data_IF_162574104311
#
_entry.id   IF_162574104311
#
_cell.length_a   1.000
_cell.length_b   1.000
_cell.length_c   1.000
_cell.angle_alpha   90.00
_cell.angle_beta   90.00
_cell.angle_gamma   90.00
#
_symmetry.space_group_name_H-M   'P 1'
#
loop_
_entity.id
_entity.type
_entity.pdbx_description
1 polymer ?
#
# COMPACT_ATOMS: atom_id res chain seq x y z
N UNK A 1 31.16 -49.53 -2.04
CA UNK A 1 31.47 -50.65 -0.76
C UNK A 1 33.48 -50.22 -0.79
N UNK A 2 33.84 -50.15 0.64
CA UNK A 2 34.82 -49.59 1.33
C UNK A 2 36.06 -49.43 0.30
N UNK A 3 36.43 -47.27 1.06
CA UNK A 3 38.12 -47.51 1.09
C UNK A 3 38.77 -48.34 2.22
N UNK A 4 40.12 -48.39 2.26
CA UNK A 4 40.79 -47.29 3.31
C UNK A 4 42.67 -46.59 2.27
N UNK A 5 42.69 -45.63 2.37
CA UNK A 5 43.50 -44.78 3.36
C UNK A 5 44.96 -46.13 3.56
N UNK A 6 46.47 -44.93 3.61
CA UNK A 6 46.87 -44.63 4.73
C UNK A 6 47.95 -43.52 4.29
N UNK A 7 48.30 -43.19 5.62
CA UNK A 7 49.80 -42.80 6.10
C UNK A 7 50.91 -41.78 4.93
N UNK A 8 51.29 -40.96 5.53
CA UNK A 8 52.45 -40.60 7.36
C UNK A 8 52.97 -39.17 7.33
N UNK A 9 52.45 -38.60 7.86
CA UNK A 9 53.48 -37.76 8.89
C UNK A 9 55.22 -37.68 8.78
N UNK A 10 55.47 -36.38 8.71
CA UNK A 10 57.06 -36.37 9.90
C UNK A 10 56.76 -34.56 9.82
N UNK A 11 56.98 -33.82 10.70
CA UNK A 11 57.61 -33.78 12.04
C UNK A 11 58.64 -32.65 11.49
N UNK A 12 59.37 -31.58 11.71
CA UNK A 12 59.71 -31.07 13.15
C UNK A 12 59.54 -29.65 13.12
N UNK A 13 58.82 -29.19 14.07
CA UNK A 13 59.40 -28.60 15.54
C UNK A 13 59.37 -27.22 15.70
N UNK A 14 58.49 -26.31 16.19
CA UNK A 14 58.54 -25.11 16.86
C UNK A 14 59.51 -25.32 18.64
N UNK A 15 59.30 -24.22 18.96
CA UNK A 15 59.17 -22.74 18.91
C UNK A 15 60.23 -22.02 19.60
N UNK A 16 60.45 -20.61 19.97
CA UNK A 16 60.85 -19.98 21.38
C UNK A 16 60.51 -18.47 20.88
N UNK A 17 59.39 -17.51 21.40
CA UNK A 17 59.67 -16.81 22.44
C UNK A 17 60.39 -15.30 22.16
N UNK A 18 60.23 -13.99 22.13
CA UNK A 18 59.81 -13.56 23.31
C UNK A 18 59.14 -12.46 22.64
N UNK A 19 58.21 -11.17 23.78
CA UNK A 19 57.18 -10.50 22.93
C UNK A 19 56.78 -8.90 22.82
N UNK A 20 56.13 -8.64 22.27
CA UNK A 20 55.54 -7.26 22.70
C UNK A 20 53.99 -6.91 22.40
N UNK A 21 53.72 -6.90 23.76
CA UNK A 21 52.11 -6.71 24.19
C UNK A 21 51.65 -5.14 23.70
N UNK A 22 50.31 -5.59 22.84
CA UNK A 22 49.79 -4.35 22.53
C UNK A 22 48.05 -4.85 22.19
N UNK A 23 47.23 -5.51 23.42
CA UNK A 23 45.75 -5.69 23.52
C UNK A 23 44.84 -5.19 22.52
N UNK A 24 43.88 -6.41 22.24
CA UNK A 24 42.73 -6.78 21.45
C UNK A 24 41.83 -5.21 21.76
N UNK A 25 41.27 -5.06 20.04
CA UNK A 25 40.04 -4.63 20.14
C UNK A 25 39.24 -5.56 18.88
N UNK A 26 38.92 -6.55 18.85
CA UNK A 26 38.11 -7.40 18.15
C UNK A 26 36.97 -6.37 17.25
N UNK A 27 37.07 -5.92 16.22
CA UNK A 27 35.39 -5.85 15.34
C UNK A 27 36.21 -6.10 14.04
N UNK A 28 35.66 -7.83 13.66
CA UNK A 28 35.18 -8.53 12.49
C UNK A 28 34.81 -7.31 11.70
N UNK A 29 35.47 -7.15 10.73
CA UNK A 29 34.92 -6.79 9.34
C UNK A 29 34.02 -7.90 8.76
N UNK A 30 32.78 -7.76 9.04
CA UNK A 30 31.56 -8.52 8.51
C UNK A 30 31.37 -7.12 7.30
N UNK A 31 31.50 -7.34 6.33
CA UNK A 31 31.37 -7.19 5.01
C UNK A 31 29.45 -8.01 4.42
N UNK A 32 28.88 -7.33 5.52
CA UNK A 32 27.07 -7.46 5.12
C UNK A 32 26.70 -6.29 4.33
N UNK A 33 26.89 -5.35 3.31
CA UNK A 33 26.04 -4.92 2.78
C UNK A 33 25.00 -5.73 2.60
N UNK A 34 23.74 -5.52 3.54
CA UNK A 34 22.82 -5.69 2.96
C UNK A 34 21.98 -5.14 2.42
N UNK A 35 22.20 -4.80 1.14
CA UNK A 35 21.31 -4.12 -0.03
C UNK A 35 19.99 -4.94 -0.05
N UNK A 36 19.45 -4.94 1.37
CA UNK A 36 17.70 -5.24 1.39
C UNK A 36 17.63 -4.14 0.65
N UNK A 37 16.59 -3.79 -0.45
CA UNK A 37 15.60 -2.59 -0.76
C UNK A 37 15.39 -2.37 0.70
N UNK A 38 15.44 -1.47 1.46
CA UNK A 38 14.28 -1.39 2.78
C UNK A 38 13.10 -1.09 2.07
N UNK A 39 12.08 -1.76 1.97
CA UNK A 39 11.01 -1.79 1.70
C UNK A 39 10.58 -0.39 2.77
N UNK A 40 10.80 0.84 1.70
CA UNK A 40 10.15 1.84 2.48
C UNK A 40 8.93 1.93 2.78
N UNK A 41 8.39 1.20 4.42
CA UNK A 41 6.93 1.07 4.56
C UNK A 41 6.39 2.48 4.42
N UNK A 42 5.68 2.68 3.27
CA UNK A 42 5.49 4.10 2.86
C UNK A 42 4.45 3.98 3.98
N UNK A 43 4.32 4.93 4.98
CA UNK A 43 3.35 4.78 5.55
C UNK A 43 2.03 5.43 5.05
N UNK A 44 1.16 4.64 4.19
CA UNK A 44 -0.15 5.37 3.81
C UNK A 44 -0.63 6.18 4.15
N UNK A 45 -0.98 6.92 3.59
CA UNK A 45 -1.57 8.29 4.50
C UNK A 45 -3.10 7.92 5.03
N UNK A 46 -3.24 8.51 5.72
CA UNK A 46 -4.56 8.17 6.68
C UNK A 46 -5.77 8.33 5.63
N UNK A 47 -5.63 9.26 4.38
CA UNK A 47 -6.96 8.91 3.33
C UNK A 47 -6.68 7.65 2.60
N UNK A 48 -5.31 7.34 2.43
CA UNK A 48 -5.33 6.13 1.82
C UNK A 48 -6.25 4.67 2.40
N UNK A 49 -5.70 5.02 3.72
CA UNK A 49 -6.43 3.61 4.33
C UNK A 49 -7.97 4.02 4.81
N UNK A 50 -8.49 4.96 4.76
CA UNK A 50 -10.06 5.54 4.37
C UNK A 50 -10.56 5.13 3.39
N UNK A 51 -9.66 5.64 1.75
CA UNK A 51 -10.21 5.15 1.04
C UNK A 51 -10.25 3.50 1.08
N UNK A 52 -9.46 3.00 0.88
CA UNK A 52 -9.11 1.29 1.46
C UNK A 52 -10.22 0.54 2.11
N UNK A 53 -10.63 1.39 3.05
CA UNK A 53 -11.90 0.95 3.94
C UNK A 53 -12.77 0.84 2.76
N UNK A 54 -13.54 2.37 2.78
CA UNK A 54 -14.72 2.25 1.34
C UNK A 54 -14.52 0.95 0.68
N UNK A 55 -12.98 1.03 -0.22
CA UNK A 55 -13.29 0.29 -1.68
C UNK A 55 -13.84 -1.29 -0.69
N UNK A 56 -13.09 -1.70 0.36
CA UNK A 56 -13.06 -3.85 1.13
C UNK A 56 -14.88 -3.06 1.49
N UNK A 57 -15.30 -2.25 2.23
CA UNK A 57 -17.14 -2.29 1.78
C UNK A 57 -18.34 -2.14 1.19
N UNK A 58 -17.67 -1.34 0.29
CA UNK A 58 -18.05 -1.83 -1.63
C UNK A 58 -17.95 -3.32 -1.65
N UNK A 59 -16.72 -3.45 -1.89
CA UNK A 59 -16.59 -5.37 -2.06
C UNK A 59 -17.75 -5.91 -1.47
N UNK A 60 -17.64 -5.95 -0.21
CA UNK A 60 -18.58 -7.34 0.60
C UNK A 60 -20.27 -6.33 0.60
N UNK A 61 -20.61 -5.46 0.19
CA UNK A 61 -22.04 -5.31 0.28
C UNK A 61 -22.39 -5.20 -1.24
N UNK A 62 -22.10 -4.53 -2.26
CA UNK A 62 -22.73 -4.19 -3.67
C UNK A 62 -21.35 -3.97 -4.45
N UNK A 63 -20.72 -5.18 -4.75
CA UNK A 63 -19.10 -4.88 -5.30
C UNK A 63 -19.70 -4.62 -6.84
N UNK A 64 -18.73 -3.48 -6.85
CA UNK A 64 -18.82 -2.53 -8.33
C UNK A 64 -18.08 -3.76 -9.36
N UNK A 65 -18.15 -3.64 -10.89
CA UNK A 65 -17.66 -4.31 -12.05
C UNK A 65 -16.12 -4.41 -11.83
N UNK A 66 -15.34 -5.33 -12.12
CA UNK A 66 -14.35 -5.17 -12.10
C UNK A 66 -13.31 -4.65 -11.02
N UNK A 67 -13.67 -4.73 -10.07
CA UNK A 67 -13.10 -3.98 -8.59
C UNK A 67 -11.37 -4.09 -8.85
N UNK A 68 -10.60 -2.90 -8.74
CA UNK A 68 -9.36 -2.83 -8.56
C UNK A 68 -9.26 -1.76 -7.52
N UNK A 69 -8.02 -1.54 -6.69
CA UNK A 69 -7.68 -0.36 -6.00
C UNK A 69 -6.55 0.12 -6.34
N UNK A 70 -6.38 1.25 -6.86
CA UNK A 70 -5.94 2.21 -7.19
C UNK A 70 -5.71 3.39 -6.55
N UNK A 71 -4.40 3.72 -5.34
CA UNK A 71 -4.22 5.41 -4.77
C UNK A 71 -3.33 5.87 -5.98
N UNK A 72 -3.84 7.42 -6.31
CA UNK A 72 -2.93 8.39 -7.01
C UNK A 72 -3.19 9.61 -7.18
N UNK A 73 -2.19 10.33 -7.56
CA UNK A 73 -3.56 11.99 -7.79
C UNK A 73 -3.21 12.31 -9.48
N UNK A 74 -4.25 13.38 -8.92
CA UNK A 74 -4.52 14.03 -10.69
C UNK A 74 -3.73 14.86 -10.73
N UNK A 75 -3.66 15.75 -11.84
CA UNK A 75 -2.45 16.74 -12.08
C UNK A 75 -2.49 18.05 -11.22
N UNK A 76 -3.30 18.25 -10.46
CA UNK A 76 -3.52 19.34 -9.82
C UNK A 76 -2.42 18.54 -8.20
N UNK A 77 -2.37 17.45 -8.05
CA UNK A 77 -2.22 17.07 -6.77
C UNK A 77 -3.05 16.22 -5.40
N UNK A 78 -4.10 16.27 -6.29
CA UNK A 78 -5.10 15.60 -5.39
C UNK A 78 -5.39 14.79 -4.90
N UNK A 79 -5.08 13.91 -4.44
CA UNK A 79 -4.80 12.39 -3.94
C UNK A 79 -6.36 12.33 -3.89
N UNK A 80 -6.76 10.42 -5.20
CA UNK A 80 -8.16 9.93 -5.02
C UNK A 80 -7.60 8.54 -5.40
N UNK A 81 -8.60 7.71 -5.27
CA UNK A 81 -8.78 6.08 -5.06
C UNK A 81 -9.50 5.67 -6.32
N UNK A 82 -8.86 4.59 -7.62
CA UNK A 82 -9.95 4.29 -8.59
C UNK A 82 -10.26 3.27 -7.69
N UNK A 83 -11.52 2.73 -7.87
CA UNK A 83 -12.03 1.89 -7.33
C UNK A 83 -12.69 0.38 -7.81
N UNK A 84 -12.81 1.03 -9.55
CA UNK A 84 -13.05 -0.08 -10.80
C UNK A 84 -12.65 0.65 -11.74
N UNK A 85 -12.37 -0.10 -12.65
CA UNK A 85 -11.51 0.46 -14.27
C UNK A 85 -12.78 -0.46 -15.25
N UNK A 86 -13.84 -0.11 -15.63
CA UNK A 86 -14.77 -1.43 -16.32
C UNK A 86 -14.69 -0.15 -18.06
N UNK A 87 -16.09 -1.12 -18.57
CA UNK A 87 -16.83 -0.37 -19.95
C UNK A 87 -17.93 -0.55 -19.40
N UNK A 88 -18.49 0.36 -20.08
CA UNK A 88 -20.25 0.38 -20.02
C UNK A 88 -20.59 0.44 -21.75
N UNK A 89 -21.95 -0.19 -21.84
CA UNK A 89 -22.42 0.22 -23.59
C UNK A 89 -23.22 1.60 -23.27
N UNK A 90 -23.04 2.96 -23.62
CA UNK A 90 -23.90 4.33 -23.93
C UNK A 90 -24.14 4.90 -25.51
N UNK A 91 -25.29 4.97 -25.80
CA UNK A 91 -25.77 5.20 -26.76
C UNK A 91 -25.14 4.42 -27.79
N UNK A 92 -24.97 3.17 -28.05
CA UNK A 92 -24.39 2.43 -28.79
C UNK A 92 -22.73 2.31 -28.83
N UNK A 93 -22.42 2.60 -27.99
CA UNK A 93 -21.11 3.25 -27.75
C UNK A 93 -20.44 2.54 -26.68
N UNK A 94 -18.90 1.34 -26.59
CA UNK A 94 -18.57 1.42 -25.45
C UNK A 94 -17.79 1.95 -25.12
N UNK A 95 -17.68 2.46 -23.68
CA UNK A 95 -17.23 3.81 -22.61
C UNK A 95 -16.31 3.44 -22.29
N UNK A 96 -14.83 3.75 -21.69
CA UNK A 96 -14.27 3.74 -20.67
C UNK A 96 -15.18 4.19 -19.25
N UNK A 97 -15.37 3.34 -17.96
CA UNK A 97 -15.99 3.96 -16.68
C UNK A 97 -14.90 3.56 -15.79
N UNK A 98 -14.47 4.79 -14.85
CA UNK A 98 -13.78 4.60 -13.64
C UNK A 98 -14.70 4.98 -12.23
N UNK A 99 -14.63 4.39 -11.58
CA UNK A 99 -15.24 4.61 -10.24
C UNK A 99 -14.14 5.10 -9.22
N UNK A 100 -14.35 6.36 -9.49
CA UNK A 100 -13.04 7.16 -8.13
C UNK A 100 -13.67 7.55 -6.92
N UNK A 101 -12.89 7.75 -6.37
CA UNK A 101 -13.48 8.04 -4.78
C UNK A 101 -12.45 9.37 -4.46
N UNK A 102 -12.74 10.48 -4.15
CA UNK A 102 -12.36 11.95 -3.58
C UNK A 102 -12.29 11.97 -2.29
N UNK A 103 -11.92 12.71 -2.34
CA UNK A 103 -12.06 13.43 -0.90
C UNK A 103 -13.02 14.51 0.00
N UNK A 104 -13.60 14.73 0.55
CA UNK A 104 -14.38 15.76 0.44
C UNK A 104 -14.73 16.49 1.58
N UNK A 105 -13.69 16.12 2.70
CA UNK A 105 -13.30 16.59 3.77
C UNK A 105 -13.68 15.97 4.97
N UNK A 106 -13.26 16.24 6.61
CA UNK A 106 -13.70 15.85 7.11
C UNK A 106 -14.65 16.93 8.21
N UNK A 107 -15.23 15.39 8.83
CA UNK A 107 -16.91 15.53 9.49
C UNK A 107 -16.60 15.55 11.12
N UNK A 108 -16.82 16.22 11.88
CA UNK A 108 -16.97 15.73 13.49
C UNK A 108 -18.79 15.82 13.65
N UNK A 109 -18.33 14.70 14.46
CA UNK A 109 -19.62 14.79 15.30
C UNK A 109 -20.05 15.59 16.57
N UNK A 110 -21.54 15.31 17.84
CA UNK A 110 -21.50 15.91 18.15
C UNK A 110 -20.25 15.24 19.57
N UNK A 111 -20.33 14.22 19.98
CA UNK A 111 -19.31 13.20 20.27
C UNK A 111 -17.53 13.19 20.18
N UNK A 112 -17.36 14.03 19.03
CA UNK A 112 -16.08 14.52 19.27
C UNK A 112 -14.92 13.34 18.28
N UNK A 113 -16.19 12.60 17.57
CA UNK A 113 -15.54 11.78 16.39
C UNK A 113 -15.44 12.33 14.99
N UNK A 114 -13.95 12.20 14.82
CA UNK A 114 -13.76 12.43 13.53
C UNK A 114 -14.00 11.91 12.46
N UNK A 115 -14.74 11.82 10.63
CA UNK A 115 -14.91 11.02 9.76
C UNK A 115 -14.30 12.16 9.33
N UNK A 116 -13.77 11.06 7.90
CA UNK A 116 -13.33 11.79 6.69
C UNK A 116 -14.55 11.28 5.73
N UNK A 117 -15.33 12.19 5.05
CA UNK A 117 -16.53 12.15 4.27
C UNK A 117 -15.32 11.88 2.70
N UNK A 118 -15.90 10.78 1.74
CA UNK A 118 -15.51 10.52 1.11
C UNK A 118 -16.87 10.14 -0.18
N UNK A 119 -16.40 10.29 -1.44
CA UNK A 119 -17.41 11.09 -2.65
C UNK A 119 -17.08 9.75 -3.84
N UNK A 120 -17.94 8.74 -4.21
CA UNK A 120 -18.08 8.18 -5.08
C UNK A 120 -18.37 8.55 -6.44
N UNK A 121 -17.53 8.70 -7.18
CA UNK A 121 -18.13 9.16 -8.52
C UNK A 121 -17.97 7.99 -9.49
N UNK A 122 -18.91 8.19 -10.64
CA UNK A 122 -18.27 7.85 -11.99
C UNK A 122 -17.79 8.37 -13.25
N UNK A 123 -16.98 8.73 -13.70
CA UNK A 123 -16.19 8.58 -14.27
C UNK A 123 -15.98 8.51 -15.38
N UNK A 124 -15.80 9.66 -16.90
CA UNK A 124 -15.53 8.85 -17.83
C UNK A 124 -14.05 9.57 -18.58
N UNK A 125 -13.06 9.11 -18.51
CA UNK A 125 -11.79 9.02 -18.85
C UNK A 125 -11.44 9.57 -19.95
N UNK A 126 -12.50 9.85 -20.87
CA UNK A 126 -12.39 9.75 -22.76
C UNK A 126 -13.23 11.11 -22.30
N UNK A 127 -13.83 12.05 -22.06
CA UNK A 127 -14.36 13.29 -21.82
C UNK A 127 -15.50 13.09 -22.71
N UNK A 128 -16.19 11.86 -22.81
CA UNK A 128 -17.77 11.49 -23.94
C UNK A 128 -18.80 12.27 -23.09
N UNK A 129 -18.54 12.10 -21.63
CA UNK A 129 -20.10 12.12 -21.14
C UNK A 129 -19.38 12.39 -19.35
N UNK A 130 -20.33 13.49 -18.59
CA UNK A 130 -20.58 14.48 -17.50
C UNK A 130 -20.01 13.31 -16.96
N UNK A 131 -19.74 13.45 -15.16
CA UNK A 131 -19.52 12.67 -14.66
C UNK A 131 -20.49 12.66 -13.53
N UNK A 132 -20.95 11.48 -12.83
CA UNK A 132 -22.26 11.02 -12.22
C UNK A 132 -21.32 10.61 -10.82
N UNK A 133 -22.31 11.31 -9.68
CA UNK A 133 -22.20 11.15 -8.73
C UNK A 133 -23.26 10.02 -7.99
N UNK A 134 -22.03 9.09 -7.35
CA UNK A 134 -22.54 7.57 -7.04
C UNK A 134 -23.38 7.71 -5.38
N UNK A 135 -22.42 7.36 -4.72
CA UNK A 135 -22.71 7.89 -3.64
C UNK A 135 -21.75 9.00 -2.55
N UNK A 136 -22.19 8.93 -1.29
CA UNK A 136 -20.97 9.40 0.47
C UNK A 136 -21.08 8.26 1.13
N UNK A 137 -19.44 8.22 1.50
CA UNK A 137 -18.98 7.49 2.86
C UNK A 137 -18.66 8.32 3.97
N UNK A 138 -18.74 7.87 4.99
CA UNK A 138 -18.13 8.48 6.18
C UNK A 138 -17.13 7.50 6.71
N UNK A 139 -15.95 7.61 6.75
CA UNK A 139 -15.27 6.77 7.08
C UNK A 139 -14.27 7.12 8.60
N UNK A 140 -15.01 6.72 10.04
CA UNK A 140 -14.07 7.34 11.27
C UNK A 140 -12.63 6.97 10.74
N UNK A 141 -11.99 7.98 11.19
CA UNK A 141 -10.46 8.21 11.32
C UNK A 141 -9.48 7.21 12.20
N UNK A 142 -10.22 6.72 13.24
CA UNK A 142 -9.85 6.00 14.26
C UNK A 142 -10.34 4.30 14.12
N UNK A 143 -11.10 4.32 13.42
CA UNK A 143 -11.79 3.13 13.70
C UNK A 143 -11.76 2.41 12.50
N UNK A 144 -11.85 3.35 11.02
CA UNK A 144 -12.20 2.43 9.84
C UNK A 144 -13.28 2.26 8.99
N UNK A 145 -14.13 2.49 10.58
CA UNK A 145 -15.56 1.93 10.48
C UNK A 145 -16.00 2.84 9.10
N UNK A 146 -16.57 2.22 7.58
CA UNK A 146 -17.60 2.56 6.70
C UNK A 146 -18.78 2.87 7.01
N UNK A 147 -19.48 4.32 7.25
CA UNK A 147 -20.98 4.53 6.92
C UNK A 147 -21.42 5.09 5.60
N UNK A 148 -22.03 3.70 5.26
CA UNK A 148 -22.71 4.64 3.45
C UNK A 148 -24.26 5.92 3.63
N UNK A 149 -23.54 6.37 3.22
CA UNK A 149 -24.28 8.03 3.83
C UNK A 149 -26.35 7.64 2.35
N UNK A 150 -26.00 6.85 1.51
CA UNK A 150 -27.04 6.31 0.62
C UNK A 150 -27.75 7.45 0.16
N UNK A 151 -26.69 8.35 -0.31
CA UNK A 151 -26.99 9.97 -1.24
C UNK A 151 -26.03 9.66 -2.44
N UNK A 152 -27.29 9.51 -3.80
CA UNK A 152 -27.14 10.10 -4.80
C UNK A 152 -27.59 11.52 -5.27
N UNK A 153 -27.04 12.92 -4.10
CA UNK A 153 -27.22 14.23 -4.98
C UNK A 153 -26.32 15.22 -3.52
N UNK A 154 -26.12 15.83 -4.16
CA UNK A 154 -25.34 16.71 -3.12
C UNK A 154 -26.03 17.78 -2.08
#
# INVERSE_FOLDING_TARGET
MFLPNTDTLTESSVPDSDPNDSETQDSSISDSSENSPAQESQKASPLQDEMRAVYQYIQQQNPLPDMNFTYTANAKGENYAILSETTEEKDGTTVNVNYCLYDNGSKTDENNNTFEELVLEKVYPDGGYETELVDFYLVNSETLEVIDEQKSSW
#
